data_IF_297597810939
#
_entry.id   IF_297597810939
#
_cell.length_a   1.000
_cell.length_b   1.000
_cell.length_c   1.000
_cell.angle_alpha   90.00
_cell.angle_beta   90.00
_cell.angle_gamma   90.00
#
_symmetry.space_group_name_H-M   'P 1'
#
loop_
_entity.id
_entity.type
_entity.pdbx_description
1 polymer ?
#
# COMPACT_ATOMS: atom_id res chain seq x y z
N UNK A 1 -2.23 3.72 -9.29
CA UNK A 1 -0.86 3.30 -9.68
C UNK A 1 -0.30 2.28 -8.47
N UNK A 2 -0.05 1.26 -8.82
CA UNK A 2 0.72 0.36 -7.32
C UNK A 2 2.33 -0.12 -7.97
N UNK A 3 3.18 -0.40 -7.02
CA UNK A 3 4.58 -1.25 -7.28
C UNK A 3 4.13 -2.30 -8.03
N UNK A 4 3.38 -3.65 -7.48
CA UNK A 4 3.38 -4.54 -7.86
C UNK A 4 2.29 -5.39 -8.00
N UNK A 5 2.56 -6.56 -8.71
CA UNK A 5 1.02 -7.68 -8.67
C UNK A 5 -0.11 -8.02 -7.27
N UNK A 6 1.06 -8.06 -6.13
CA UNK A 6 0.37 -8.20 -4.63
C UNK A 6 -0.22 -6.94 -4.36
N UNK A 7 -0.06 -5.50 -4.36
CA UNK A 7 -0.96 -4.75 -4.55
C UNK A 7 -2.13 -4.49 -4.74
N UNK A 8 -2.36 -4.72 -6.14
CA UNK A 8 -2.99 -4.79 -7.18
C UNK A 8 -4.27 -5.69 -6.14
N UNK A 9 -3.92 -7.34 -6.21
CA UNK A 9 -4.65 -7.65 -5.33
C UNK A 9 -5.33 -7.57 -4.29
N UNK A 10 -4.58 -6.95 -3.23
CA UNK A 10 -5.02 -6.67 -2.08
C UNK A 10 -6.05 -5.48 -2.18
N UNK A 11 -5.77 -4.35 -3.42
CA UNK A 11 -6.75 -3.48 -2.76
C UNK A 11 -7.94 -3.73 -3.49
N UNK A 12 -7.69 -4.63 -4.65
CA UNK A 12 -9.38 -4.97 -5.50
C UNK A 12 -9.36 -6.08 -4.14
N UNK A 13 -8.95 -6.65 -3.38
CA UNK A 13 -9.94 -7.53 -2.50
C UNK A 13 -10.59 -6.97 -1.14
N UNK A 14 -9.79 -5.41 -1.34
CA UNK A 14 -10.10 -4.46 0.11
C UNK A 14 -11.51 -4.29 -0.85
N UNK A 15 -11.38 -3.69 -2.14
CA UNK A 15 -12.42 -3.04 -2.72
C UNK A 15 -13.75 -3.81 -2.88
N UNK A 16 -13.48 -4.76 -3.15
CA UNK A 16 -14.80 -5.91 -3.03
C UNK A 16 -15.18 -6.11 -1.54
N UNK A 17 -14.70 -6.14 -0.43
CA UNK A 17 -15.01 -5.84 0.79
C UNK A 17 -15.28 -5.38 1.41
N UNK A 18 -15.52 -3.98 0.80
CA UNK A 18 -16.01 -2.88 1.30
C UNK A 18 -16.84 -1.89 0.58
N UNK A 19 -17.04 -3.05 -0.71
CA UNK A 19 -18.07 -2.27 -1.97
C UNK A 19 -18.07 -1.32 -2.19
N UNK A 20 -16.33 -1.15 -2.74
CA UNK A 20 -15.91 0.13 -2.89
C UNK A 20 -16.62 0.61 -4.78
N UNK A 21 -16.99 1.10 -5.07
CA UNK A 21 -17.28 1.27 -6.77
C UNK A 21 -16.39 1.30 -7.78
N UNK A 22 -16.07 0.38 -8.51
CA UNK A 22 -15.10 -0.02 -10.01
C UNK A 22 -15.08 1.38 -10.59
N UNK A 23 -14.92 2.61 -10.33
CA UNK A 23 -15.02 3.60 -11.06
C UNK A 23 -13.58 4.20 -11.69
N UNK A 24 -12.19 2.76 -10.91
CA UNK A 24 -11.05 3.74 -11.32
C UNK A 24 -10.49 2.50 -11.67
N UNK A 25 -9.56 2.67 -12.60
CA UNK A 25 -8.40 1.37 -13.09
C UNK A 25 -7.06 1.20 -12.25
N UNK A 26 -6.76 -0.34 -11.91
CA UNK A 26 -5.54 -0.43 -10.57
C UNK A 26 -4.32 -0.68 -12.23
N UNK A 27 -2.98 -0.29 -11.88
CA UNK A 27 -2.07 -0.59 -12.91
C UNK A 27 -0.85 -0.51 -12.06
N UNK A 28 -0.22 -1.73 -12.18
CA UNK A 28 1.14 -2.72 -11.50
C UNK A 28 1.92 -1.51 -12.90
N UNK A 29 3.29 -0.90 -11.75
CA UNK A 29 4.30 -0.08 -12.11
C UNK A 29 5.83 -1.07 -12.06
N UNK A 30 6.30 -2.28 -11.37
CA UNK A 30 7.23 -2.93 -11.25
C UNK A 30 7.88 -2.53 -10.49
N UNK A 31 7.85 -1.65 -10.06
CA UNK A 31 8.90 -0.59 -8.49
C UNK A 31 7.76 0.63 -8.48
N UNK A 32 8.41 0.81 -7.28
CA UNK A 32 8.09 2.50 -6.75
C UNK A 32 8.95 3.60 -7.52
N UNK A 33 9.50 3.90 -8.20
CA UNK A 33 10.39 4.27 -9.16
C UNK A 33 9.92 4.50 -10.50
N UNK A 34 9.19 3.48 -11.15
CA UNK A 34 8.18 3.02 -12.13
C UNK A 34 7.17 3.64 -12.27
N UNK A 35 6.44 3.57 -10.75
CA UNK A 35 5.06 4.61 -10.69
C UNK A 35 5.24 5.94 -10.44
N UNK A 36 6.29 6.26 -9.52
CA UNK A 36 5.87 7.86 -9.55
C UNK A 36 6.80 8.23 -10.63
N UNK A 37 7.22 7.92 -11.77
CA UNK A 37 7.53 8.35 -12.85
C UNK A 37 6.80 8.15 -14.35
N UNK A 38 5.77 7.14 -14.06
CA UNK A 38 4.49 7.11 -14.61
C UNK A 38 3.70 8.16 -14.35
N UNK A 39 3.26 7.87 -12.97
CA UNK A 39 2.61 9.46 -12.40
C UNK A 39 2.76 10.79 -13.28
N UNK A 40 4.23 11.22 -12.90
CA UNK A 40 4.46 12.33 -13.51
C UNK A 40 4.21 12.67 -15.20
N UNK A 41 4.58 11.62 -16.12
CA UNK A 41 4.16 11.59 -17.72
C UNK A 41 2.25 11.44 -17.25
N UNK A 42 1.86 11.10 -16.89
CA UNK A 42 0.57 10.78 -17.16
C UNK A 42 -0.50 12.69 -16.70
N UNK A 43 0.35 12.92 -15.48
CA UNK A 43 -0.07 14.39 -15.45
C UNK A 43 0.62 15.27 -16.24
N UNK A 44 1.59 15.21 -17.13
CA UNK A 44 2.58 15.87 -18.11
C UNK A 44 2.05 15.83 -19.60
N UNK A 45 0.77 15.11 -19.60
CA UNK A 45 0.23 14.30 -21.12
C UNK A 45 -0.72 15.77 -21.72
N UNK A 46 -1.27 15.70 -22.72
CA UNK A 46 -1.95 16.70 -23.38
C UNK A 46 -3.33 16.86 -23.35
N UNK A 47 -3.73 15.52 -22.40
CA UNK A 47 -5.19 15.09 -22.22
C UNK A 47 -5.13 14.47 -20.38
N UNK A 48 -4.88 14.91 -19.35
CA UNK A 48 -3.91 14.38 -18.42
C UNK A 48 -5.51 13.52 -17.66
N UNK A 49 -5.02 12.11 -16.81
CA UNK A 49 -6.39 11.65 -16.26
C UNK A 49 -6.85 12.74 -15.14
N UNK A 50 -8.42 13.44 -15.66
CA UNK A 50 -8.66 13.65 -14.02
C UNK A 50 -8.38 13.44 -12.49
N UNK A 51 -8.40 12.29 -12.21
CA UNK A 51 -8.26 11.70 -11.12
C UNK A 51 -6.70 10.92 -11.17
N UNK A 52 -5.74 11.43 -10.41
CA UNK A 52 -4.82 9.86 -10.72
C UNK A 52 -4.03 9.69 -9.03
N UNK A 53 -4.77 8.17 -8.60
CA UNK A 53 -3.83 7.97 -7.08
C UNK A 53 -2.42 7.02 -7.31
N UNK A 54 -1.36 7.24 -6.34
CA UNK A 54 -0.32 6.56 -6.16
C UNK A 54 -0.24 5.85 -4.72
N UNK A 55 0.10 4.43 -5.17
CA UNK A 55 0.35 3.55 -3.71
C UNK A 55 1.25 3.23 -3.83
N UNK A 56 2.33 2.85 -2.82
CA UNK A 56 3.48 2.55 -2.97
C UNK A 56 4.35 2.55 -1.45
N UNK A 57 5.46 1.41 -1.19
CA UNK A 57 5.88 1.27 0.04
C UNK A 57 6.72 2.16 0.45
N UNK A 58 7.58 2.39 1.60
CA UNK A 58 7.90 3.58 1.93
C UNK A 58 9.36 3.08 3.02
N UNK A 59 9.37 1.53 2.49
CA UNK A 59 10.60 0.75 3.29
C UNK A 59 11.98 1.44 2.91
N UNK A 60 12.32 2.61 1.71
CA UNK A 60 13.37 2.37 1.25
C UNK A 60 13.14 4.24 0.84
N UNK A 61 14.13 5.26 1.50
CA UNK A 61 15.11 5.04 2.52
C UNK A 61 14.26 4.65 3.83
N UNK A 62 13.28 5.51 3.85
CA UNK A 62 11.90 5.64 4.71
C UNK A 62 11.21 6.80 4.10
N UNK A 63 10.16 6.06 4.96
CA UNK A 63 8.69 7.13 4.98
C UNK A 63 9.05 8.54 4.27
N UNK A 64 10.34 9.52 4.88
CA UNK A 64 10.47 11.43 4.84
C UNK A 64 11.16 10.94 3.64
N UNK A 65 12.25 10.32 3.52
CA UNK A 65 13.04 10.35 2.21
C UNK A 65 12.21 10.20 0.73
N UNK A 66 11.10 8.94 0.97
CA UNK A 66 9.85 8.59 -0.15
C UNK A 66 9.15 9.99 -0.22
N UNK A 67 8.88 10.39 0.93
CA UNK A 67 7.77 11.72 0.38
C UNK A 67 8.74 12.69 -0.04
N UNK A 68 9.90 12.81 0.24
CA UNK A 68 10.82 14.07 -0.26
C UNK A 68 10.96 13.60 -1.91
N UNK A 69 11.26 12.38 -2.59
CA UNK A 69 11.51 11.95 -3.45
C UNK A 69 10.22 12.24 -4.32
N UNK A 70 8.93 12.20 -3.76
CA UNK A 70 7.89 12.32 -4.82
C UNK A 70 7.80 13.78 -4.76
N UNK A 71 8.05 14.65 -3.44
CA UNK A 71 7.58 16.12 -4.21
C UNK A 71 8.83 16.75 -4.73
N UNK A 72 9.92 16.27 -4.96
CA UNK A 72 10.97 16.70 -5.58
C UNK A 72 10.70 16.29 -7.23
N UNK A 73 9.84 15.29 -7.59
CA UNK A 73 9.69 14.44 -8.80
C UNK A 73 8.22 15.62 -9.39
N UNK A 74 7.49 15.84 -8.13
CA UNK A 74 6.33 17.06 -8.92
C UNK A 74 6.18 18.26 -8.63
N UNK A 75 7.92 19.10 -8.28
CA UNK A 75 7.63 20.53 -7.73
C UNK A 75 7.52 21.82 -8.81
N UNK A 76 7.85 20.60 -10.11
CA UNK A 76 7.46 21.41 -11.18
C UNK A 76 6.11 21.76 -11.38
N UNK A 77 5.07 21.24 -10.81
CA UNK A 77 3.45 21.15 -10.88
C UNK A 77 3.17 22.48 -9.77
N UNK A 78 1.77 22.73 -9.73
CA UNK A 78 1.48 23.88 -9.08
C UNK A 78 0.52 23.46 -7.88
N UNK A 79 0.94 22.29 -8.04
CA UNK A 79 0.44 21.76 -6.41
C UNK A 79 1.10 21.71 -4.59
N UNK A 80 0.14 22.32 -3.77
CA UNK A 80 0.44 22.38 -2.50
C UNK A 80 1.14 21.32 -1.50
N UNK A 81 2.05 21.05 -1.69
CA UNK A 81 2.63 19.87 -0.94
C UNK A 81 2.54 20.09 0.67
N UNK A 82 2.35 19.28 1.45
CA UNK A 82 2.44 19.22 2.75
C UNK A 82 4.04 18.76 2.66
N UNK A 83 4.04 19.08 4.53
CA UNK A 83 5.72 19.14 5.21
C UNK A 83 5.71 17.51 4.99
N UNK A 84 5.04 16.76 5.79
CA UNK A 84 4.84 15.17 5.54
C UNK A 84 3.61 14.72 4.93
N UNK A 85 3.57 13.57 4.33
CA UNK A 85 2.30 12.53 4.35
C UNK A 85 1.11 12.73 5.16
N UNK A 86 -0.15 12.85 4.53
CA UNK A 86 -1.35 13.40 5.78
C UNK A 86 -1.51 11.63 6.15
N UNK A 87 -2.31 11.50 7.57
CA UNK A 87 -2.31 10.13 8.21
C UNK A 87 -3.05 9.21 7.37
N UNK A 88 -4.55 10.04 6.98
CA UNK A 88 -5.51 9.75 6.38
C UNK A 88 -5.31 9.31 4.83
N UNK A 89 -3.71 9.61 3.83
CA UNK A 89 -3.72 9.71 3.08
C UNK A 89 -3.93 11.17 2.22
N UNK A 90 -2.61 11.40 1.38
CA UNK A 90 -2.96 12.39 1.21
C UNK A 90 -3.63 13.34 -0.32
N UNK A 91 -3.98 14.11 -0.68
CA UNK A 91 -4.85 13.90 -2.06
C UNK A 91 -4.48 15.55 -2.25
N UNK A 92 -3.67 16.23 -2.94
CA UNK A 92 -3.36 17.43 -3.80
C UNK A 92 -4.62 17.98 -4.92
N UNK A 93 -5.03 18.84 -4.53
CA UNK A 93 -5.71 19.39 -5.66
C UNK A 93 -5.27 20.75 -6.04
N UNK A 94 -4.98 21.68 -7.17
CA UNK A 94 -4.79 22.40 -7.87
C UNK A 94 -5.91 22.86 -8.89
N UNK A 95 -5.96 24.45 -8.78
CA UNK A 95 -6.74 25.03 -9.88
C UNK A 95 -5.21 26.00 -10.76
N UNK A 96 -4.64 25.46 -10.99
CA UNK A 96 -3.72 25.42 -11.96
C UNK A 96 -3.59 23.96 -12.66
N UNK A 97 -3.78 23.03 -11.96
CA UNK A 97 -3.54 21.43 -12.83
C UNK A 97 -5.03 20.95 -12.77
N UNK A 98 -4.89 20.08 -14.35
CA UNK A 98 -6.35 19.60 -14.15
C UNK A 98 -6.52 18.18 -13.33
N UNK A 99 -5.41 17.74 -13.01
CA UNK A 99 -5.47 16.40 -12.30
C UNK A 99 -5.24 16.74 -10.43
N UNK A 100 -6.46 16.17 -9.90
CA UNK A 100 -6.17 15.74 -8.60
C UNK A 100 -5.54 14.64 -8.60
N UNK A 101 -4.51 14.66 -7.21
CA UNK A 101 -3.30 13.73 -7.38
C UNK A 101 -3.96 12.88 -5.94
N UNK A 102 -3.81 12.06 -5.83
CA UNK A 102 -3.63 11.20 -4.40
C UNK A 102 -2.76 10.10 -3.96
N UNK A 103 -1.96 10.08 -2.70
CA UNK A 103 -0.48 9.40 -2.50
C UNK A 103 -1.38 8.71 -1.13
N UNK A 104 -0.91 7.15 -1.10
CA UNK A 104 -1.19 6.66 0.33
C UNK A 104 0.79 5.87 0.20
N UNK A 105 1.29 6.15 1.55
CA UNK A 105 2.23 5.38 1.94
C UNK A 105 2.22 4.00 2.22
N UNK A 106 2.37 2.96 2.20
CA UNK A 106 2.50 1.47 2.93
C UNK A 106 3.50 2.09 4.02
N UNK A 107 2.93 1.43 5.26
CA UNK A 107 1.53 0.54 5.54
C UNK A 107 0.21 1.55 5.91
N UNK A 108 0.77 2.74 6.57
CA UNK A 108 -0.34 3.56 7.03
C UNK A 108 -0.10 5.28 7.29
N UNK A 109 1.03 5.46 5.72
CA UNK A 109 2.04 6.92 5.64
C UNK A 109 1.95 7.43 6.91
N UNK A 110 2.20 6.66 8.17
CA UNK A 110 3.33 7.49 9.18
C UNK A 110 4.01 6.40 9.54
N UNK A 111 4.18 5.22 8.75
CA UNK A 111 5.69 4.37 9.31
C UNK A 111 6.36 4.61 8.22
N UNK A 112 7.09 3.52 8.47
CA UNK A 112 8.25 3.14 7.50
C UNK A 112 7.78 1.39 6.99
N UNK A 113 7.78 1.24 5.80
CA UNK A 113 7.01 -0.08 6.02
C UNK A 113 6.47 -0.68 4.63
N UNK A 114 6.12 -1.38 4.10
CA UNK A 114 5.77 -2.41 3.26
C UNK A 114 4.14 -2.87 3.21
N UNK A 115 3.53 -3.71 1.73
CA UNK A 115 2.76 -3.74 1.59
C UNK A 115 2.22 -5.08 3.07
N UNK A 116 2.95 -5.51 3.50
CA UNK A 116 2.84 -7.23 4.14
C UNK A 116 3.21 -6.12 5.46
N UNK A 117 3.33 -5.41 6.30
CA UNK A 117 2.95 -4.65 7.44
C UNK A 117 1.59 -4.03 7.36
N UNK A 118 0.90 -4.02 5.97
CA UNK A 118 -0.16 -2.95 5.98
C UNK A 118 -1.22 -4.63 6.38
N UNK A 119 -0.56 -5.38 5.85
CA UNK A 119 -1.73 -7.00 5.61
C UNK A 119 -1.26 -7.36 7.27
N UNK A 120 -0.07 -7.32 8.16
CA UNK A 120 -0.04 -7.68 9.30
C UNK A 120 -0.85 -7.21 10.71
N UNK A 121 -1.47 -5.94 10.50
CA UNK A 121 -2.57 -5.19 11.12
C UNK A 121 -3.55 -6.09 11.01
N UNK A 122 -3.74 -6.64 9.75
CA UNK A 122 -5.36 -7.64 9.96
C UNK A 122 -5.05 -8.92 10.42
N UNK A 123 -3.83 -9.04 10.67
CA UNK A 123 -3.61 -10.43 11.68
C UNK A 123 -3.52 -9.95 13.18
N UNK A 124 -4.48 -11.33 13.44
CA UNK A 124 -4.57 -10.85 15.58
C UNK A 124 -3.37 -10.66 16.24
N UNK A 125 -2.90 -10.18 17.54
CA UNK A 125 -1.79 -10.06 17.84
C UNK A 125 -0.88 -10.79 17.84
N UNK A 126 -2.38 -12.05 18.75
CA UNK A 126 -1.64 -13.14 19.34
C UNK A 126 -1.43 -14.12 18.13
N UNK A 127 -1.91 -14.45 17.33
CA UNK A 127 -1.25 -14.84 15.71
C UNK A 127 0.07 -14.41 15.49
N UNK A 128 0.72 -12.79 15.28
CA UNK A 128 1.81 -12.30 15.04
C UNK A 128 2.87 -12.86 15.73
N UNK A 129 2.15 -13.08 17.21
CA UNK A 129 3.11 -13.29 18.12
C UNK A 129 3.94 -14.53 18.36
N UNK A 130 3.00 -15.53 17.97
CA UNK A 130 3.25 -16.84 17.97
C UNK A 130 4.04 -17.32 16.77
N UNK A 131 3.80 -16.33 15.29
CA UNK A 131 4.76 -16.52 14.47
C UNK A 131 5.90 -15.93 14.26
N UNK A 132 6.17 -14.90 15.09
CA UNK A 132 7.65 -14.69 15.18
C UNK A 132 8.35 -15.63 16.08
N UNK A 133 7.66 -16.40 17.25
CA UNK A 133 8.01 -17.49 17.86
C UNK A 133 8.62 -18.58 17.12
N UNK A 134 7.98 -18.55 15.95
CA UNK A 134 8.21 -19.50 15.07
C UNK A 134 9.27 -19.24 14.20
N UNK A 135 9.50 -17.86 13.66
CA UNK A 135 10.30 -17.47 12.38
C UNK A 135 11.19 -17.56 13.18
N UNK A 136 11.32 -16.78 14.75
CA UNK A 136 13.11 -16.76 15.59
C UNK A 136 13.36 -18.82 15.75
N UNK A 137 12.62 -18.82 16.14
CA UNK A 137 13.33 -20.76 16.23
C UNK A 137 13.66 -21.08 15.01
N UNK A 138 13.01 -20.99 13.97
CA UNK A 138 13.47 -21.25 12.67
C UNK A 138 14.83 -20.42 12.23
N UNK A 139 15.42 -19.00 12.57
CA UNK A 139 16.48 -18.94 12.94
C UNK A 139 17.48 -19.45 13.36
N UNK A 140 17.22 -19.71 14.53
CA UNK A 140 18.22 -20.54 15.61
C UNK A 140 18.37 -21.59 15.30
N UNK A 141 17.65 -22.34 14.36
CA UNK A 141 17.63 -23.94 13.95
C UNK A 141 18.51 -24.14 12.68
N UNK A 142 18.60 -22.52 12.05
CA UNK A 142 19.02 -22.51 10.45
C UNK A 142 18.20 -23.04 9.80
N UNK A 143 17.28 -23.25 9.68
CA UNK A 143 16.01 -23.73 8.94
C UNK A 143 15.27 -22.19 7.85
N UNK A 144 15.46 -21.21 8.56
CA UNK A 144 15.26 -19.68 8.09
C UNK A 144 16.43 -19.20 6.97
N UNK A 145 15.97 -18.85 5.87
CA UNK A 145 16.93 -18.89 4.47
C UNK A 145 16.73 -16.98 4.10
N UNK A 146 15.62 -16.74 4.97
CA UNK A 146 15.39 -15.16 3.86
C UNK A 146 16.34 -14.40 4.79
N UNK A 147 16.57 -13.01 3.86
CA UNK A 147 17.00 -11.52 4.66
C UNK A 147 16.00 -10.95 5.57
N UNK A 148 16.35 -10.29 6.54
CA UNK A 148 16.32 -9.71 7.47
C UNK A 148 15.34 -8.89 6.97
N UNK A 149 15.50 -8.03 5.67
CA UNK A 149 14.47 -6.89 4.84
C UNK A 149 12.95 -7.47 4.11
N UNK A 150 13.06 -9.15 4.55
CA UNK A 150 11.75 -9.69 4.28
C UNK A 150 11.00 -10.20 5.41
N UNK A 151 11.56 -9.61 6.34
CA UNK A 151 11.19 -10.06 7.73
C UNK A 151 9.40 -10.20 7.72
N UNK A 152 8.78 -8.76 7.76
CA UNK A 152 7.35 -8.64 7.34
C UNK A 152 6.73 -9.47 6.31
N UNK A 153 7.34 -9.98 5.14
CA UNK A 153 7.20 -10.87 4.22
C UNK A 153 6.98 -12.19 4.99
N UNK A 154 8.04 -12.75 5.48
CA UNK A 154 8.37 -14.52 6.54
C UNK A 154 7.07 -14.32 7.42
N UNK A 155 6.74 -13.40 8.23
CA UNK A 155 5.33 -13.07 9.33
C UNK A 155 4.27 -13.81 8.70
N UNK A 156 4.07 -12.81 7.61
CA UNK A 156 2.41 -12.74 6.47
C UNK A 156 2.23 -13.87 5.67
N UNK A 157 3.25 -14.81 5.58
CA UNK A 157 3.49 -16.06 4.30
C UNK A 157 3.33 -17.34 5.77
N UNK A 158 4.34 -16.78 6.91
CA UNK A 158 4.04 -17.65 7.45
C UNK A 158 2.76 -17.80 8.29
N UNK A 159 2.04 -16.92 8.85
CA UNK A 159 0.64 -16.74 9.24
C UNK A 159 -0.40 -17.39 8.31
N UNK A 160 -0.31 -17.13 6.69
CA UNK A 160 -1.29 -17.73 5.79
C UNK A 160 -1.01 -19.37 5.57
N UNK A 161 0.74 -19.88 5.73
CA UNK A 161 0.74 -21.23 5.74
C UNK A 161 0.27 -22.03 6.70
N UNK A 162 -0.22 -21.34 7.68
CA UNK A 162 -0.57 -22.22 9.24
C UNK A 162 -2.60 -22.28 9.50
N UNK A 163 -3.29 -21.76 7.73
CA UNK A 163 -4.39 -21.07 8.20
C UNK A 163 -5.15 -22.38 7.03
N UNK A 164 -6.05 -22.80 7.03
CA UNK A 164 -7.07 -23.48 6.01
C UNK A 164 -7.18 -23.07 4.53
N UNK A 165 -6.72 -24.06 3.65
CA UNK A 165 -6.21 -23.65 2.60
C UNK A 165 -4.80 -22.85 2.77
N UNK A 166 -3.62 -23.61 3.31
CA UNK A 166 -2.18 -23.26 3.36
C UNK A 166 -2.46 -22.15 2.17
N UNK A 167 -1.36 -21.54 2.55
CA UNK A 167 -0.45 -20.71 1.48
C UNK A 167 -1.30 -19.66 0.21
N UNK A 168 -2.27 -19.32 0.79
CA UNK A 168 -3.15 -18.50 0.15
C UNK A 168 -2.69 -17.38 -0.38
N UNK A 169 -2.87 -16.94 -1.69
CA UNK A 169 -2.25 -15.45 -2.29
C UNK A 169 -3.20 -14.43 -1.30
N UNK A 170 -2.27 -12.88 -0.89
CA UNK A 170 -2.65 -11.67 0.16
C UNK A 170 -3.59 -11.58 0.06
N UNK A 171 -4.08 -11.18 -1.70
CA UNK A 171 -5.71 -10.65 -2.01
C UNK A 171 -6.63 -11.38 -1.73
N UNK A 172 -6.61 -13.19 -1.85
CA UNK A 172 -7.54 -14.24 -1.44
C UNK A 172 -7.31 -14.44 0.24
N UNK A 173 -6.80 -14.15 0.99
CA UNK A 173 -6.74 -14.34 2.03
C UNK A 173 -7.27 -13.02 3.01
N UNK A 174 -7.65 -12.00 2.01
CA UNK A 174 -8.79 -10.69 2.47
C UNK A 174 -9.93 -11.46 2.28
N UNK A 175 -10.15 -11.82 1.28
CA UNK A 175 -11.67 -12.38 0.68
C UNK A 175 -11.98 -13.34 1.64
N UNK A 176 -11.54 -14.47 1.90
CA UNK A 176 -11.54 -15.47 2.69
C UNK A 176 -11.81 -15.14 4.18
N UNK A 177 -11.47 -13.95 4.76
CA UNK A 177 -11.66 -13.33 5.93
C UNK A 177 -10.66 -14.42 6.90
N UNK A 178 -9.16 -14.50 6.15
CA UNK A 178 -7.94 -14.93 7.20
C UNK A 178 -7.10 -13.82 7.63
N UNK A 179 -7.42 -12.60 6.62
CA UNK A 179 -7.18 -11.61 7.17
C UNK A 179 -7.77 -10.43 7.68
N UNK A 180 -8.00 -10.26 9.00
CA UNK A 180 -9.46 -9.48 9.27
C UNK A 180 -9.62 -7.94 8.87
N UNK A 181 -9.76 -7.84 7.78
CA UNK A 181 -9.82 -6.21 6.80
C UNK A 181 -10.86 -5.35 7.55
N UNK A 182 -11.39 -5.27 8.62
CA UNK A 182 -11.90 -4.57 9.54
C UNK A 182 -10.94 -3.58 10.77
N UNK A 183 -9.75 -3.30 10.23
CA UNK A 183 -8.45 -2.74 10.64
C UNK A 183 -8.98 -1.10 11.15
N UNK A 184 -8.42 -0.18 11.55
CA UNK A 184 -8.35 1.18 11.29
C UNK A 184 -7.74 1.61 10.36
N UNK A 185 -6.56 1.24 10.13
CA UNK A 185 -5.40 1.43 8.89
C UNK A 185 -6.57 1.08 7.41
N UNK A 186 -7.23 -0.02 6.86
CA UNK A 186 -7.76 -0.61 6.08
C UNK A 186 -9.30 0.58 5.89
N UNK A 187 -9.61 0.37 6.63
CA UNK A 187 -10.89 2.07 6.87
C UNK A 187 -10.34 2.82 6.24
N UNK A 188 -9.19 3.49 7.15
CA UNK A 188 -8.57 4.67 6.46
C UNK A 188 -8.21 4.98 4.97
N UNK A 189 -7.70 3.76 4.71
CA UNK A 189 -7.41 3.76 3.20
C UNK A 189 -8.19 3.33 2.29
N UNK A 190 -9.43 2.95 2.51
CA UNK A 190 -10.53 2.51 1.96
C UNK A 190 -11.62 4.25 2.04
N UNK A 191 -11.36 4.84 2.97
CA UNK A 191 -11.89 6.08 3.02
C UNK A 191 -11.22 7.26 2.18
N UNK A 192 -9.69 7.06 1.96
CA UNK A 192 -9.39 7.73 1.35
C UNK A 192 -9.06 7.61 -0.30
N UNK A 193 -9.82 6.00 -0.91
CA UNK A 193 -10.07 5.91 -1.96
C UNK A 193 -11.27 6.86 -2.26
N UNK A 194 -12.42 6.48 -1.01
CA UNK A 194 -13.34 7.05 -1.24
C UNK A 194 -13.88 9.00 -1.54
N UNK A 195 -12.74 9.86 -1.14
CA UNK A 195 -12.49 10.78 -1.07
C UNK A 195 -11.37 11.15 -2.17
N UNK A 196 -10.45 10.36 -2.43
CA UNK A 196 -9.46 10.52 -4.39
C UNK A 196 -10.51 10.41 -5.25
N UNK A 197 -11.48 9.70 -5.58
CA UNK A 197 -12.26 9.32 -6.51
C UNK A 197 -13.87 9.92 -6.47
N UNK A 198 -13.93 10.78 -5.43
CA UNK A 198 -14.95 11.34 -5.22
C UNK A 198 -16.24 10.43 -5.46
N UNK A 199 -16.58 9.17 -4.84
CA UNK A 199 -17.03 8.20 -4.71
C UNK A 199 -18.09 8.63 -3.33
N UNK A 200 -19.49 8.00 -3.77
CA UNK A 200 -20.56 8.13 -2.70
C UNK A 200 -21.61 7.27 -2.03
#
# INVERSE_FOLDING_TARGET
>A
MVEGQNDCHVILALCAKFNVPQTFGIYECGSDDQAIRRMNALISQPNPPRVVGLVIDADKPDLSGRWAIIRGKLAHYAYDFPDSPTPDGTILDSANEETRVGFWLMPNNQDSGMLEDFCSEMISKSSVITVRECIELAKQKGCATFKEVHYSKAIVHTFLALQDEPGRPLGQAITAHTLQSHTATAQRFVNWLYRLFGMS
#
